data_IF_896840745329
#
_entry.id   IF_896840745329
#
_cell.length_a   1.000
_cell.length_b   1.000
_cell.length_c   1.000
_cell.angle_alpha   90.00
_cell.angle_beta   90.00
_cell.angle_gamma   90.00
#
_symmetry.space_group_name_H-M   'P 1'
#
loop_
_entity.id
_entity.type
_entity.pdbx_description
1 polymer ?
#
# COMPACT_ATOMS: atom_id res chain seq x y z
N UNK A 1 57.49 -11.05 -2.26
CA UNK A 1 57.03 -12.16 -2.69
C UNK A 1 55.86 -12.70 -3.83
N UNK A 2 57.23 -12.67 -4.80
CA UNK A 2 56.06 -13.18 -6.37
C UNK A 2 55.90 -14.63 -6.39
N UNK A 3 55.37 -15.20 -6.96
CA UNK A 3 55.03 -16.65 -7.28
C UNK A 3 54.32 -16.44 -8.39
N UNK A 4 54.67 -17.31 -9.72
CA UNK A 4 54.04 -17.27 -11.35
C UNK A 4 52.91 -18.08 -11.19
N UNK A 5 52.16 -17.39 -12.40
CA UNK A 5 51.48 -18.68 -13.10
C UNK A 5 52.10 -19.68 -13.96
N UNK A 6 51.64 -20.86 -13.62
CA UNK A 6 51.87 -22.35 -14.58
C UNK A 6 50.69 -21.94 -16.04
N UNK A 7 50.91 -21.81 -17.27
CA UNK A 7 50.42 -22.10 -18.22
C UNK A 7 49.79 -23.75 -18.37
N UNK A 8 48.49 -24.25 -18.72
CA UNK A 8 48.64 -25.59 -19.39
C UNK A 8 47.75 -25.54 -20.50
N UNK A 9 48.43 -25.85 -21.38
CA UNK A 9 48.04 -25.72 -22.95
C UNK A 9 47.26 -27.14 -22.83
N UNK A 10 45.96 -27.24 -22.94
CA UNK A 10 45.15 -28.78 -23.60
C UNK A 10 44.81 -28.17 -25.01
N UNK A 11 45.38 -29.24 -26.15
CA UNK A 11 45.13 -29.06 -27.53
C UNK A 11 44.11 -30.64 -27.62
N UNK A 12 42.84 -30.36 -27.79
CA UNK A 12 42.04 -31.78 -28.01
C UNK A 12 41.36 -30.82 -29.18
N UNK A 13 41.78 -31.54 -30.25
CA UNK A 13 41.51 -32.32 -31.79
C UNK A 13 39.97 -32.56 -31.79
N UNK A 14 39.04 -31.53 -32.29
CA UNK A 14 37.64 -31.85 -32.71
C UNK A 14 37.29 -32.63 -34.06
N UNK A 15 36.79 -33.88 -34.21
CA UNK A 15 36.49 -34.32 -35.01
C UNK A 15 34.83 -33.54 -34.98
N UNK A 16 34.52 -33.05 -36.44
CA UNK A 16 33.20 -32.32 -37.53
C UNK A 16 32.72 -33.46 -37.61
N UNK A 17 31.40 -33.85 -36.96
CA UNK A 17 30.36 -34.73 -37.74
C UNK A 17 29.38 -33.41 -37.79
N UNK A 18 28.77 -33.16 -39.03
CA UNK A 18 27.61 -32.34 -39.43
C UNK A 18 26.62 -33.09 -39.14
N UNK A 19 25.95 -33.16 -38.14
CA UNK A 19 24.33 -33.69 -37.55
C UNK A 19 23.56 -32.10 -38.11
N UNK A 20 22.58 -32.41 -39.34
CA UNK A 20 21.48 -31.52 -39.75
C UNK A 20 19.94 -30.93 -38.63
N UNK A 21 20.57 -30.35 -38.27
CA UNK A 21 19.64 -29.64 -37.40
C UNK A 21 18.48 -29.13 -38.40
N UNK A 22 17.79 -29.68 -38.29
CA UNK A 22 16.52 -29.08 -39.15
C UNK A 22 15.19 -28.44 -38.05
N UNK A 23 15.94 -27.14 -38.14
CA UNK A 23 15.23 -26.31 -37.09
C UNK A 23 13.41 -25.99 -37.73
N UNK A 24 12.30 -27.21 -37.10
CA UNK A 24 10.95 -26.81 -37.41
C UNK A 24 10.54 -25.54 -36.39
N UNK A 25 10.78 -24.47 -37.82
CA UNK A 25 9.94 -23.11 -37.30
C UNK A 25 8.50 -23.33 -37.23
N UNK A 26 7.97 -23.79 -36.31
CA UNK A 26 6.42 -23.38 -35.71
C UNK A 26 6.04 -22.05 -35.44
N UNK A 27 5.68 -21.77 -37.22
CA UNK A 27 4.97 -20.42 -36.76
C UNK A 27 3.80 -20.35 -36.31
N UNK A 28 3.85 -20.00 -35.01
CA UNK A 28 2.65 -19.93 -33.76
C UNK A 28 2.14 -18.81 -34.45
N UNK A 29 0.86 -18.91 -35.58
CA UNK A 29 -0.15 -17.49 -35.75
C UNK A 29 -0.89 -17.35 -34.63
N UNK A 30 -0.37 -15.64 -34.62
CA UNK A 30 -1.04 -15.05 -33.56
C UNK A 30 -2.61 -15.08 -33.46
N UNK A 31 -2.60 -15.48 -32.41
CA UNK A 31 -4.11 -15.92 -32.08
C UNK A 31 -4.86 -14.22 -32.00
N UNK A 32 -5.46 -14.08 -33.02
CA UNK A 32 -6.50 -12.99 -33.52
C UNK A 32 -7.60 -13.19 -32.19
N UNK A 33 -7.48 -12.27 -30.96
CA UNK A 33 -8.16 -12.30 -30.33
C UNK A 33 -9.69 -11.92 -31.13
N UNK A 34 -10.69 -12.41 -31.01
CA UNK A 34 -12.02 -12.38 -31.79
C UNK A 34 -12.60 -11.62 -30.90
N UNK A 35 -12.64 -10.06 -30.80
CA UNK A 35 -13.39 -9.22 -30.52
C UNK A 35 -14.89 -9.55 -30.62
N UNK A 36 -15.28 -9.51 -29.27
CA UNK A 36 -16.94 -10.05 -29.39
C UNK A 36 -17.69 -8.96 -29.79
N UNK A 37 -17.75 -8.86 -30.88
CA UNK A 37 -19.07 -7.90 -31.79
C UNK A 37 -20.89 -8.33 -31.42
N UNK A 38 -21.22 -7.02 -30.46
CA UNK A 38 -22.50 -6.67 -30.03
C UNK A 38 -23.49 -7.09 -31.36
N UNK A 39 -23.91 -7.59 -31.50
CA UNK A 39 -25.08 -7.77 -32.31
C UNK A 39 -26.75 -6.99 -31.90
N UNK A 40 -26.47 -6.50 -30.98
CA UNK A 40 -27.86 -6.11 -30.19
C UNK A 40 -27.41 -4.63 -29.68
N UNK A 41 -27.89 -4.11 -28.55
CA UNK A 41 -27.31 -3.19 -27.62
C UNK A 41 -26.71 -3.22 -27.07
N UNK A 42 -25.49 -2.48 -26.67
CA UNK A 42 -24.26 -2.21 -25.79
C UNK A 42 -24.38 -1.74 -24.70
N UNK A 43 -24.40 -2.51 -23.28
CA UNK A 43 -24.55 -1.68 -22.27
C UNK A 43 -23.32 -1.95 -21.09
N UNK A 44 -23.04 -0.75 -21.06
CA UNK A 44 -21.82 -0.59 -20.40
C UNK A 44 -22.24 -0.22 -19.02
N UNK A 45 -22.15 -0.90 -17.58
CA UNK A 45 -22.27 -0.88 -16.59
C UNK A 45 -21.17 -0.49 -15.20
N UNK A 46 -21.04 0.65 -14.94
CA UNK A 46 -19.78 0.06 -13.76
C UNK A 46 -20.61 -0.41 -12.64
N UNK A 47 -20.22 -1.08 -11.66
CA UNK A 47 -20.80 -1.75 -10.33
C UNK A 47 -19.15 -1.21 -9.35
N UNK A 48 -20.07 -0.55 -8.52
CA UNK A 48 -18.51 -0.84 -6.98
C UNK A 48 -19.28 -1.09 -5.73
N UNK A 49 -18.26 -2.06 -5.11
CA UNK A 49 -18.94 -2.90 -4.03
C UNK A 49 -17.93 -2.95 -3.23
N UNK A 50 -18.10 -2.76 -1.60
CA UNK A 50 -17.63 -2.30 -0.36
C UNK A 50 -17.53 -2.82 0.80
N UNK A 51 -17.21 -3.37 1.27
CA UNK A 51 -16.83 -4.56 2.65
C UNK A 51 -15.88 -3.31 3.65
N UNK A 52 -16.45 -3.75 4.75
CA UNK A 52 -15.87 -3.53 6.30
C UNK A 52 -15.48 -4.45 6.79
N UNK A 53 -13.83 -4.31 6.90
CA UNK A 53 -13.42 -5.63 7.61
C UNK A 53 -12.78 -5.41 9.17
N UNK A 54 -12.61 -6.33 9.95
CA UNK A 54 -11.79 -6.36 11.00
C UNK A 54 -10.12 -6.05 11.32
N UNK A 55 -9.71 -5.12 11.84
CA UNK A 55 -8.27 -4.53 11.32
C UNK A 55 -7.28 -5.37 12.98
N UNK A 56 -6.07 -6.38 12.74
CA UNK A 56 -5.19 -6.97 13.49
C UNK A 56 -4.42 -5.69 13.67
N UNK A 57 -3.97 -5.26 12.80
CA UNK A 57 -2.96 -3.93 12.47
C UNK A 57 -2.93 -2.90 12.31
N UNK A 58 -2.17 -1.88 12.81
CA UNK A 58 -2.49 -0.45 12.78
C UNK A 58 -1.53 -0.14 11.87
N UNK A 59 -1.52 0.69 11.09
CA UNK A 59 -0.08 1.71 10.50
C UNK A 59 -0.22 3.09 11.31
N UNK A 60 1.29 3.35 12.58
CA UNK A 60 1.11 4.69 12.77
C UNK A 60 2.22 5.77 11.73
N UNK A 61 1.98 7.03 12.10
CA UNK A 61 2.80 8.10 11.93
C UNK A 61 3.15 8.84 12.89
N UNK A 62 4.24 9.12 13.47
CA UNK A 62 5.04 9.66 14.60
C UNK A 62 5.45 10.99 14.15
N UNK A 63 5.22 12.51 14.20
CA UNK A 63 5.85 13.24 14.48
C UNK A 63 7.51 13.16 15.01
N UNK A 64 8.48 13.87 14.90
CA UNK A 64 9.48 13.59 15.45
C UNK A 64 10.44 15.32 15.83
N UNK A 65 10.80 16.06 16.51
CA UNK A 65 10.82 17.31 16.52
C UNK A 65 12.22 17.63 17.50
N UNK A 66 12.97 18.14 17.25
CA UNK A 66 14.02 18.86 17.95
C UNK A 66 14.16 20.61 17.65
N UNK A 67 14.58 21.47 18.54
CA UNK A 67 14.88 22.91 19.02
C UNK A 67 16.06 22.99 19.74
N UNK A 68 16.73 24.26 18.98
CA UNK A 68 18.22 24.44 19.50
C UNK A 68 18.29 25.82 18.59
N UNK A 69 19.38 26.70 19.30
CA UNK A 69 20.21 27.72 19.02
C UNK A 69 20.99 27.72 17.35
N UNK A 70 21.24 26.68 17.20
CA UNK A 70 21.95 26.15 15.55
C UNK A 70 21.49 24.69 15.38
N UNK A 71 21.38 25.38 13.66
CA UNK A 71 21.16 23.74 12.84
C UNK A 71 21.90 23.04 13.04
N UNK A 72 22.91 22.39 13.33
CA UNK A 72 23.88 21.57 13.86
C UNK A 72 23.61 21.15 15.27
N UNK A 73 23.41 22.12 16.29
CA UNK A 73 22.55 21.44 17.75
C UNK A 73 21.15 20.62 17.39
N UNK A 74 20.63 21.31 16.56
CA UNK A 74 18.78 20.77 16.35
C UNK A 74 19.17 19.65 15.87
N UNK A 75 20.05 19.05 14.73
CA UNK A 75 20.17 18.15 13.78
C UNK A 75 21.00 17.25 15.05
N UNK A 76 21.69 17.35 15.93
CA UNK A 76 22.23 16.57 16.86
C UNK A 76 21.02 15.84 17.60
N UNK A 77 20.28 17.03 18.15
CA UNK A 77 19.04 16.71 19.42
C UNK A 77 18.08 15.82 19.00
N UNK A 78 18.42 15.89 17.62
CA UNK A 78 17.16 15.47 16.61
C UNK A 78 17.66 13.71 16.45
N UNK A 79 18.95 13.20 16.27
CA UNK A 79 19.83 12.13 15.89
C UNK A 79 19.49 11.37 17.11
N UNK A 80 19.69 12.49 18.67
CA UNK A 80 19.88 11.42 19.44
C UNK A 80 18.17 11.20 20.01
N UNK A 81 17.72 11.96 19.65
CA UNK A 81 15.82 11.56 20.26
C UNK A 81 15.60 10.38 19.10
N UNK A 82 15.90 9.93 17.89
CA UNK A 82 15.74 9.27 16.94
C UNK A 82 16.20 8.17 17.36
N UNK A 83 17.45 8.14 17.73
CA UNK A 83 17.90 7.21 18.14
C UNK A 83 17.30 6.19 19.75
N UNK A 84 16.80 7.07 20.69
CA UNK A 84 16.10 6.21 21.50
C UNK A 84 14.56 5.89 21.07
N UNK A 85 14.08 6.86 20.26
CA UNK A 85 12.52 6.71 19.69
C UNK A 85 12.47 5.32 18.87
N UNK A 86 14.12 4.74 18.24
CA UNK A 86 14.23 3.85 17.85
C UNK A 86 14.08 2.20 18.70
N UNK A 87 14.95 2.25 19.84
CA UNK A 87 15.52 1.64 21.03
C UNK A 87 14.07 1.15 21.64
N UNK A 88 13.18 2.09 21.74
CA UNK A 88 12.06 2.08 22.61
C UNK A 88 10.73 1.37 21.82
N UNK A 89 10.99 1.94 20.41
CA UNK A 89 9.74 1.49 19.41
C UNK A 89 9.64 0.38 19.14
N UNK A 90 11.01 -0.46 18.95
CA UNK A 90 11.35 -1.37 18.34
C UNK A 90 10.30 -3.43 18.86
N UNK A 91 9.94 -3.21 20.10
CA UNK A 91 9.17 -4.21 20.80
C UNK A 91 8.08 -4.40 20.47
N UNK A 92 7.43 -2.93 19.53
CA UNK A 92 6.40 -2.65 19.44
C UNK A 92 6.08 -3.20 17.90
N UNK A 93 6.76 -2.88 17.46
CA UNK A 93 6.66 -2.94 15.48
C UNK A 93 6.40 -4.07 14.79
N UNK A 94 5.93 -4.74 14.15
CA UNK A 94 5.73 -5.59 13.32
C UNK A 94 6.80 -5.42 11.78
N UNK A 95 7.37 -4.60 11.39
CA UNK A 95 8.21 -5.07 10.47
C UNK A 95 8.92 -3.18 10.62
N UNK A 96 10.01 -3.43 9.57
CA UNK A 96 11.02 -2.05 10.30
C UNK A 96 10.53 -0.79 9.84
N UNK A 97 11.60 0.11 10.75
CA UNK A 97 10.87 0.92 11.13
C UNK A 97 11.08 2.30 9.61
N UNK A 98 10.36 2.80 9.17
CA UNK A 98 10.50 3.83 8.23
C UNK A 98 10.56 4.94 8.84
N UNK A 99 11.47 5.55 8.79
CA UNK A 99 12.21 7.22 9.14
C UNK A 99 12.95 7.74 7.30
N UNK A 100 12.47 8.84 6.91
CA UNK A 100 12.67 9.02 5.81
C UNK A 100 14.02 10.70 5.97
N UNK A 101 14.62 10.90 4.94
CA UNK A 101 15.89 11.95 5.82
C UNK A 101 15.34 13.04 6.97
N UNK A 102 16.32 13.69 7.75
CA UNK A 102 15.77 14.80 8.93
C UNK A 102 15.58 16.15 7.36
N UNK A 103 14.72 17.11 8.10
CA UNK A 103 14.51 18.79 7.39
C UNK A 103 14.84 19.24 8.78
N UNK A 104 15.68 20.44 8.69
CA UNK A 104 15.81 21.48 9.34
C UNK A 104 15.30 23.00 8.86
N UNK A 105 14.91 23.61 9.46
CA UNK A 105 14.19 24.95 8.63
C UNK A 105 14.43 25.89 10.02
N UNK A 106 14.40 27.13 9.82
CA UNK A 106 14.75 28.80 10.77
C UNK A 106 13.24 28.75 11.49
N UNK A 107 13.11 28.84 12.34
CA UNK A 107 11.48 29.35 12.81
C UNK A 107 11.86 30.22 13.87
N UNK A 108 11.42 31.25 13.72
CA UNK A 108 11.08 32.64 14.61
C UNK A 108 11.05 34.34 13.61
N UNK A 109 10.51 35.10 14.01
CA UNK A 109 10.15 36.22 13.24
C UNK A 109 11.83 36.94 13.98
N UNK A 110 12.64 38.05 13.28
CA UNK A 110 13.32 38.42 13.53
C UNK A 110 13.45 39.53 13.73
N UNK A 111 12.37 39.80 14.98
CA UNK A 111 12.40 40.90 15.68
C UNK A 111 13.39 40.56 17.22
N UNK A 112 14.05 41.58 16.90
CA UNK A 112 15.04 42.17 18.44
C UNK A 112 15.19 41.45 19.31
N UNK A 113 13.89 40.77 20.00
CA UNK A 113 13.78 40.03 21.26
C UNK A 113 13.38 39.03 21.56
N UNK A 114 13.43 37.93 20.38
CA UNK A 114 13.54 36.54 19.89
C UNK A 114 14.17 36.27 19.26
N UNK A 115 14.75 34.94 20.39
CA UNK A 115 16.03 34.51 19.58
C UNK A 115 15.73 33.36 18.58
N UNK A 116 16.10 33.31 17.54
CA UNK A 116 16.18 32.70 15.89
C UNK A 116 16.60 31.26 16.76
N UNK A 117 15.79 30.14 16.56
CA UNK A 117 15.52 28.86 17.10
C UNK A 117 15.70 28.22 15.41
N UNK A 118 16.21 27.40 15.37
CA UNK A 118 16.62 26.25 14.35
C UNK A 118 16.23 25.09 14.55
N UNK A 119 15.02 24.41 13.91
CA UNK A 119 14.02 23.14 14.41
C UNK A 119 14.38 22.25 12.67
N UNK A 120 14.79 21.20 13.74
CA UNK A 120 14.65 19.59 12.88
C UNK A 120 13.79 18.86 12.94
N UNK A 121 13.59 18.03 12.17
CA UNK A 121 12.14 17.32 12.28
C UNK A 121 12.62 16.29 11.04
N UNK A 122 11.59 14.87 11.42
CA UNK A 122 11.56 13.84 10.74
C UNK A 122 10.18 12.97 11.20
N UNK A 123 10.09 12.25 10.44
CA UNK A 123 8.70 11.08 10.87
C UNK A 123 9.53 9.61 10.83
N UNK A 124 8.69 8.97 12.01
CA UNK A 124 8.44 7.60 12.15
C UNK A 124 7.49 7.32 11.71
N UNK A 125 7.93 6.17 10.90
CA UNK A 125 6.62 5.04 10.62
C UNK A 125 6.39 3.62 10.42
N UNK A 126 5.69 3.08 11.15
CA UNK A 126 5.77 1.72 11.05
C UNK A 126 4.25 0.83 11.41
N UNK A 127 4.14 -0.38 11.49
CA UNK A 127 3.19 -1.06 11.59
C UNK A 127 3.03 -2.15 12.92
N UNK A 128 1.80 -1.85 14.04
CA UNK A 128 2.00 -2.17 15.09
C UNK A 128 0.46 -3.18 15.20
N UNK A 129 0.44 -4.41 16.23
CA UNK A 129 -0.29 -5.04 16.53
C UNK A 129 -0.88 -4.53 16.81
N UNK A 130 -2.45 -5.22 16.92
CA UNK A 130 -4.04 -4.72 18.15
C UNK A 130 -3.41 -4.53 19.46
N UNK A 131 -2.75 -5.84 19.67
CA UNK A 131 -2.34 -5.75 20.99
C UNK A 131 -1.32 -4.72 21.93
N UNK A 132 -0.70 -4.33 20.61
CA UNK A 132 0.41 -3.20 21.23
C UNK A 132 0.02 -1.88 21.24
N UNK A 133 -1.46 -1.92 20.74
CA UNK A 133 -1.79 -0.43 20.06
C UNK A 133 -2.19 0.32 20.86
N UNK A 134 -2.52 0.58 22.52
CA UNK A 134 -2.44 1.50 23.39
C UNK A 134 -1.12 1.76 24.07
N UNK A 135 -0.17 0.54 24.17
CA UNK A 135 1.08 0.80 24.32
C UNK A 135 2.23 1.57 23.66
N UNK A 136 1.97 1.33 22.22
CA UNK A 136 2.66 2.32 21.62
C UNK A 136 2.20 3.55 21.53
N UNK A 137 0.59 4.27 22.20
CA UNK A 137 -0.21 5.06 21.89
C UNK A 137 1.12 5.92 23.50
N UNK A 138 0.96 5.72 24.54
CA UNK A 138 1.32 5.70 25.49
C UNK A 138 2.89 5.78 25.96
N UNK A 139 3.24 5.10 25.18
CA UNK A 139 5.29 5.50 24.63
C UNK A 139 5.10 6.61 24.03
N UNK A 140 4.37 6.74 22.54
CA UNK A 140 4.27 8.02 21.86
C UNK A 140 4.25 9.55 22.83
N UNK A 141 3.28 9.26 24.04
CA UNK A 141 3.28 10.25 24.53
C UNK A 141 4.44 10.57 25.60
N UNK A 142 5.45 9.85 26.07
CA UNK A 142 6.40 9.70 26.95
C UNK A 142 7.70 9.92 26.15
N UNK A 143 7.65 9.46 25.14
CA UNK A 143 9.00 9.76 24.08
C UNK A 143 9.39 11.99 24.28
N UNK A 144 10.53 12.33 24.16
CA UNK A 144 10.40 13.58 24.18
C UNK A 144 10.33 13.94 22.57
N UNK A 145 9.77 15.57 22.20
CA UNK A 145 9.77 16.13 21.07
C UNK A 145 8.91 14.96 19.73
N UNK A 146 8.06 13.71 20.16
CA UNK A 146 7.41 12.78 19.26
C UNK A 146 6.17 13.28 19.59
N UNK A 147 5.51 13.37 18.64
CA UNK A 147 4.10 13.28 18.87
C UNK A 147 3.19 12.15 17.90
N UNK A 148 2.37 11.98 18.45
CA UNK A 148 1.56 10.76 17.60
C UNK A 148 0.47 11.90 16.58
N UNK A 149 1.15 11.73 14.97
CA UNK A 149 0.17 12.41 13.84
C UNK A 149 -0.52 11.25 13.19
N UNK A 150 -0.64 9.91 12.91
CA UNK A 150 -1.59 9.62 12.80
C UNK A 150 -1.74 7.92 12.91
N UNK A 151 -3.02 7.27 12.95
CA UNK A 151 -3.10 6.22 12.99
C UNK A 151 -4.15 5.36 12.24
N UNK A 152 -3.74 4.65 11.72
CA UNK A 152 -4.57 4.16 10.49
C UNK A 152 -4.87 2.50 11.06
N UNK A 153 -5.93 1.88 10.92
CA UNK A 153 -6.81 0.14 10.47
C UNK A 153 -6.15 -0.38 9.29
N UNK A 154 -5.40 -1.19 9.46
CA UNK A 154 -5.26 -2.17 7.88
C UNK A 154 -5.91 -3.24 7.86
N UNK A 155 -6.46 -3.74 6.98
CA UNK A 155 -6.73 -5.26 6.74
C UNK A 155 -5.95 -5.77 7.24
N UNK A 156 -6.86 -7.45 7.78
CA UNK A 156 -5.91 -8.56 8.28
C UNK A 156 -5.36 -8.93 6.59
N UNK A 157 -4.42 -9.65 6.98
CA UNK A 157 -3.53 -10.12 5.87
C UNK A 157 -4.14 -11.46 5.44
N UNK A 158 -4.62 -11.90 6.18
CA UNK A 158 -5.18 -13.45 6.46
C UNK A 158 -6.63 -13.90 5.74
N UNK A 159 -7.28 -12.52 5.61
CA UNK A 159 -9.09 -12.31 4.91
C UNK A 159 -9.14 -11.93 3.60
N UNK A 160 -7.85 -11.50 3.36
CA UNK A 160 -7.68 -10.31 1.51
C UNK A 160 -8.18 -11.22 0.62
N UNK A 161 -8.02 -11.95 0.20
CA UNK A 161 -8.06 -12.97 -1.03
C UNK A 161 -9.35 -13.51 -0.72
N UNK A 162 -10.10 -14.22 0.30
CA UNK A 162 -11.31 -14.19 0.44
C UNK A 162 -12.21 -13.01 0.48
N UNK A 163 -11.79 -11.67 0.56
CA UNK A 163 -12.94 -10.80 0.48
C UNK A 163 -12.41 -9.96 -0.68
N UNK A 164 -11.64 -10.33 -1.28
CA UNK A 164 -11.65 -10.17 -3.02
C UNK A 164 -12.73 -11.03 -3.91
N UNK A 165 -12.91 -11.63 -3.39
CA UNK A 165 -13.92 -12.85 -4.13
C UNK A 165 -15.03 -12.92 -3.98
N UNK A 166 -15.16 -12.44 -2.34
CA UNK A 166 -16.63 -11.87 -1.86
C UNK A 166 -17.11 -10.43 -2.96
N UNK A 167 -16.32 -9.77 -2.94
CA UNK A 167 -16.48 -8.58 -3.48
C UNK A 167 -16.78 -8.61 -5.17
N UNK A 168 -16.02 -9.64 -5.75
CA UNK A 168 -15.69 -9.60 -7.10
C UNK A 168 -17.45 -10.55 -7.22
N UNK A 169 -17.68 -11.76 -6.82
CA UNK A 169 -18.99 -12.65 -6.88
C UNK A 169 -20.01 -11.38 -6.47
N UNK A 170 -20.02 -10.32 -5.35
CA UNK A 170 -21.44 -9.61 -5.09
C UNK A 170 -21.31 -8.66 -7.05
N UNK A 171 -20.54 -7.91 -6.98
CA UNK A 171 -20.09 -7.20 -8.36
C UNK A 171 -20.91 -7.45 -9.21
N UNK A 172 -20.26 -8.67 -9.93
CA UNK A 172 -20.67 -9.40 -10.78
C UNK A 172 -22.19 -10.01 -10.65
N UNK A 173 -22.79 -9.96 -9.66
CA UNK A 173 -24.01 -10.48 -9.31
C UNK A 173 -24.93 -9.14 -9.75
N UNK A 174 -24.31 -8.38 -8.79
CA UNK A 174 -25.30 -6.80 -9.04
C UNK A 174 -25.15 -5.84 -10.63
N UNK A 175 -23.84 -6.30 -11.23
CA UNK A 175 -23.83 -6.00 -12.78
C UNK A 175 -25.06 -6.78 -13.65
N UNK A 176 -24.84 -8.00 -13.47
CA UNK A 176 -25.89 -8.44 -14.03
C UNK A 176 -27.35 -9.00 -13.89
N UNK A 177 -27.68 -8.33 -12.70
CA UNK A 177 -28.80 -7.75 -12.29
C UNK A 177 -29.59 -6.60 -12.81
N UNK A 178 -28.27 -5.68 -12.92
CA UNK A 178 -28.63 -4.27 -13.51
C UNK A 178 -29.06 -4.06 -15.36
N UNK A 179 -28.28 -5.32 -15.89
CA UNK A 179 -28.09 -5.74 -17.30
C UNK A 179 -29.60 -6.08 -17.70
N UNK A 180 -30.40 -7.50 -16.59
CA UNK A 180 -31.65 -7.85 -17.10
C UNK A 180 -32.14 -7.06 -16.37
N UNK A 181 -32.72 -5.96 -15.88
CA UNK A 181 -33.57 -4.73 -15.61
C UNK A 181 -33.76 -3.74 -16.98
N UNK A 182 -32.28 -3.47 -16.99
CA UNK A 182 -32.33 -2.61 -18.86
C UNK A 182 -32.79 -3.93 -20.05
N UNK A 183 -32.61 -4.76 -19.94
CA UNK A 183 -32.67 -5.39 -21.03
C UNK A 183 -34.15 -6.00 -20.67
N UNK A 184 -35.04 -5.91 -19.96
CA UNK A 184 -36.51 -6.28 -19.75
C UNK A 184 -36.99 -4.69 -20.16
N UNK A 185 -36.73 -4.09 -19.75
CA UNK A 185 -36.92 -2.51 -19.84
C UNK A 185 -37.18 -1.65 -21.52
N UNK A 186 -36.27 -2.54 -22.47
CA UNK A 186 -36.22 -2.49 -23.33
C UNK A 186 -36.97 -3.70 -24.43
N UNK A 187 -37.57 -4.45 -24.06
CA UNK A 187 -38.08 -5.90 -24.73
C UNK A 187 -37.09 -6.62 -24.45
N UNK A 188 -36.22 -6.33 -24.48
CA UNK A 188 -35.16 -7.85 -24.81
C UNK A 188 -34.88 -9.05 -23.92
N UNK A 189 -34.66 -10.11 -24.11
CA UNK A 189 -34.49 -11.58 -23.51
C UNK A 189 -33.51 -11.91 -22.84
N UNK A 190 -32.52 -11.32 -23.65
CA UNK A 190 -30.94 -12.18 -23.60
C UNK A 190 -30.04 -11.12 -23.53
N UNK A 191 -29.06 -11.17 -22.16
CA UNK A 191 -28.21 -10.59 -21.71
C UNK A 191 -26.46 -11.30 -21.63
N UNK A 192 -25.96 -11.20 -22.35
CA UNK A 192 -24.82 -12.05 -22.63
C UNK A 192 -23.32 -10.87 -22.59
N UNK A 193 -22.89 -11.21 -21.52
CA UNK A 193 -21.24 -10.83 -20.59
C UNK A 193 -20.19 -10.25 -21.73
N UNK A 194 -19.59 -9.48 -22.50
CA UNK A 194 -18.35 -9.04 -23.30
C UNK A 194 -17.18 -9.44 -22.62
N UNK A 195 -17.36 -7.80 -22.10
CA UNK A 195 -15.99 -7.61 -21.01
C UNK A 195 -16.13 -7.23 -19.71
N UNK A 196 -15.14 -7.86 -18.56
CA UNK A 196 -14.64 -7.31 -17.49
C UNK A 196 -13.73 -6.29 -17.49
N UNK A 197 -13.79 -5.71 -16.94
CA UNK A 197 -12.36 -4.58 -16.27
C UNK A 197 -12.54 -4.13 -14.69
N UNK A 198 -11.77 -4.67 -14.28
CA UNK A 198 -11.27 -4.42 -12.99
C UNK A 198 -10.21 -3.51 -12.33
N UNK A 199 -11.11 -2.53 -11.81
CA UNK A 199 -10.04 -1.33 -11.83
C UNK A 199 -9.96 -1.35 -10.55
N UNK A 200 -8.55 -1.63 -9.99
CA UNK A 200 -8.16 -2.04 -8.49
C UNK A 200 -8.98 -1.56 -7.30
N UNK A 201 -8.91 -2.47 -6.75
CA UNK A 201 -9.52 -2.32 -5.33
C UNK A 201 -8.33 -1.84 -4.84
N UNK A 202 -8.93 -0.17 -4.22
CA UNK A 202 -8.74 0.61 -3.27
C UNK A 202 -9.29 0.58 -1.85
N UNK A 203 -7.82 0.34 -1.09
CA UNK A 203 -8.24 0.21 0.58
C UNK A 203 -8.89 1.82 0.41
N UNK A 204 -9.17 2.47 0.76
CA UNK A 204 -9.33 3.73 1.36
C UNK A 204 -9.18 3.50 3.46
N UNK A 205 -7.74 3.99 3.66
CA UNK A 205 -7.29 4.50 4.90
C UNK A 205 -8.29 5.31 5.75
N UNK A 206 -9.41 5.07 6.84
CA UNK A 206 -10.07 6.20 6.89
C UNK A 206 -9.36 6.81 8.16
N UNK A 207 -8.63 8.09 8.05
CA UNK A 207 -7.94 8.95 8.78
C UNK A 207 -8.39 9.66 10.05
N UNK A 208 -7.77 9.42 11.11
CA UNK A 208 -8.47 9.79 12.32
C UNK A 208 -8.22 11.49 12.55
N UNK A 209 -8.98 12.51 12.49
CA UNK A 209 -9.11 13.77 13.37
C UNK A 209 -8.49 13.81 14.28
N UNK A 210 -7.42 14.68 14.46
CA UNK A 210 -6.67 15.16 15.72
C UNK A 210 -7.95 15.08 16.69
N UNK A 211 -7.64 13.75 17.55
CA UNK A 211 -8.22 13.99 18.77
C UNK A 211 -7.43 14.55 20.23
N UNK A 212 -8.19 15.59 20.41
CA UNK A 212 -7.33 16.69 21.69
C UNK A 212 -7.10 15.95 22.86
N UNK A 213 -6.16 15.41 23.68
CA UNK A 213 -5.32 14.37 24.80
C UNK A 213 -6.08 14.92 25.55
N UNK A 214 -7.30 14.84 26.16
CA UNK A 214 -8.09 14.66 27.18
C UNK A 214 -7.85 12.93 27.67
N UNK A 215 -7.57 12.36 28.38
CA UNK A 215 -7.46 10.96 28.73
C UNK A 215 -8.65 10.25 28.30
N UNK A 216 -9.07 9.57 27.09
CA UNK A 216 -9.31 8.19 27.30
C UNK A 216 -8.19 6.79 27.14
N UNK A 217 -8.13 6.15 27.71
CA UNK A 217 -7.79 4.80 26.78
C UNK A 217 -8.21 4.96 25.30
N UNK A 218 -7.10 4.90 24.57
CA UNK A 218 -7.61 4.62 22.97
C UNK A 218 -7.79 3.24 23.29
N UNK A 219 -9.11 2.57 22.54
CA UNK A 219 -9.53 1.38 22.31
C UNK A 219 -9.19 0.78 21.01
N UNK A 220 -8.49 0.17 20.66
CA UNK A 220 -8.33 -0.47 19.09
C UNK A 220 -9.60 -0.94 18.38
N UNK A 221 -10.88 -1.05 19.29
CA UNK A 221 -12.36 -1.23 18.84
C UNK A 221 -12.88 -0.07 18.40
N UNK A 222 -12.61 1.02 18.77
CA UNK A 222 -13.43 2.54 18.26
C UNK A 222 -12.29 2.94 17.32
N UNK A 223 -10.91 2.10 16.46
CA UNK A 223 -10.58 2.82 15.56
C UNK A 223 -11.72 2.44 14.12
N UNK A 224 -11.06 3.30 12.92
CA UNK A 224 -12.04 3.19 12.39
C UNK A 224 -11.92 2.33 11.40
N UNK A 225 -13.20 0.95 11.08
CA UNK A 225 -12.70 -0.23 10.30
C UNK A 225 -12.47 -0.06 9.04
N UNK A 226 -11.59 -0.61 8.58
CA UNK A 226 -10.57 -0.68 7.26
C UNK A 226 -12.09 -1.49 6.29
N UNK A 227 -12.31 -0.35 5.06
CA UNK A 227 -13.07 -0.46 3.92
C UNK A 227 -12.27 -1.03 2.65
N UNK A 228 -12.43 -1.81 1.94
CA UNK A 228 -12.42 -2.64 1.24
C UNK A 228 -13.51 -2.28 -0.10
N UNK A 229 -12.72 -1.89 -1.03
CA UNK A 229 -13.80 -1.22 -2.49
C UNK A 229 -13.28 -2.32 -3.35
N UNK A 230 -14.49 -3.11 -3.90
CA UNK A 230 -13.75 -3.38 -5.58
C UNK A 230 -14.70 -2.11 -7.03
N UNK A 231 -14.07 -1.77 -7.65
CA UNK A 231 -14.70 -1.58 -8.93
C UNK A 231 -14.45 -2.03 -10.20
N UNK A 232 -15.58 -2.37 -10.92
CA UNK A 232 -15.69 -3.33 -12.30
C UNK A 232 -16.41 -2.39 -13.25
N UNK A 233 -15.64 -2.51 -14.34
CA UNK A 233 -16.79 -2.54 -15.50
C UNK A 233 -17.00 -3.20 -16.36
N UNK A 234 -18.35 -3.19 -16.61
CA UNK A 234 -19.28 -4.50 -17.25
C UNK A 234 -19.83 -4.06 -18.76
N UNK A 235 -19.25 -4.95 -19.42
CA UNK A 235 -19.76 -4.32 -21.24
C UNK A 235 -20.68 -5.59 -21.33
N UNK A 236 -21.93 -5.22 -21.39
CA UNK A 236 -23.05 -6.12 -21.85
C UNK A 236 -24.01 -5.89 -23.18
N UNK A 237 -24.07 -7.29 -23.81
CA UNK A 237 -24.70 -7.13 -25.27
C UNK A 237 -26.14 -8.16 -25.01
N UNK A 238 -27.16 -6.83 -24.99
CA UNK A 238 -28.43 -7.22 -24.67
C UNK A 238 -29.19 -7.33 -26.45
N UNK A 239 -29.66 -8.27 -26.30
CA UNK A 239 -30.68 -8.67 -27.48
C UNK A 239 -31.91 -9.66 -27.44
#
# INVERSE_FOLDING_TARGET
MWRPFRKVAFIISAMITPLGFQVSFWSAAPALASVQICSGTLLEIQVQESVTTSSDRFRFSLGLLAEAPSKAAAMALLNQRLDRARQELRPFVLDALSIPSPRSYSYGSGSSSSPKLERASTRIGGVVSRDNYDALIQLAGRLPGVRLQDMTSLTSSSGGVALDDLLLKRALKEGRRRANVTARALGLARVDLLRINERGGRVRPVAYAEARMSKPAFRPDEAPKPQRTLTLGLDYCLR
#
